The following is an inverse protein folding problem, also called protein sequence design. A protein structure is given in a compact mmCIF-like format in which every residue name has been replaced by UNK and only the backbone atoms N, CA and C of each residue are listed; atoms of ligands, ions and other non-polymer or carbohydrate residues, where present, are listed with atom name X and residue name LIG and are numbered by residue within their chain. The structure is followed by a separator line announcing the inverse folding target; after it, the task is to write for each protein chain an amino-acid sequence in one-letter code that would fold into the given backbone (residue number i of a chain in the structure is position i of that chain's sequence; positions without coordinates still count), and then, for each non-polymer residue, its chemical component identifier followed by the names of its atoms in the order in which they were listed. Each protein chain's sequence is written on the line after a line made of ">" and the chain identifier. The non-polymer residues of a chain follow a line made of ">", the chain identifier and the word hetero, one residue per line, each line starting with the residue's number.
data_IF_905858232317
#
_entry.id   IF_905858232317
#
_cell.length_a   1.000
_cell.length_b   1.000
_cell.length_c   1.000
_cell.angle_alpha   90.00
_cell.angle_beta   90.00
_cell.angle_gamma   90.00
#
_symmetry.space_group_name_H-M   'P 1'
#
loop_
_entity.id
_entity.type
_entity.pdbx_description
1 polymer ?
#
# COMPACT_ATOMS: atom_id res chain seq x y z
N UNK A 1 -25.49 -81.37 36.67
CA UNK A 1 -24.31 -82.16 36.16
C UNK A 1 -23.61 -81.53 34.88
N UNK A 2 -22.36 -81.56 34.64
CA UNK A 2 -21.18 -80.28 34.31
C UNK A 2 -21.34 -80.82 32.88
N UNK A 3 -20.38 -79.64 32.52
CA UNK A 3 -20.16 -79.89 30.56
C UNK A 3 -20.74 -78.40 30.03
N UNK A 4 -20.36 -77.95 29.02
CA UNK A 4 -19.29 -76.98 29.10
C UNK A 4 -18.94 -75.96 27.83
N UNK A 5 -18.60 -74.96 28.82
CA UNK A 5 -18.64 -73.03 27.78
C UNK A 5 -17.35 -73.87 26.40
N UNK A 6 -17.41 -72.93 25.82
CA UNK A 6 -16.44 -72.37 24.82
C UNK A 6 -16.92 -72.70 23.25
N UNK A 7 -16.55 -71.91 22.49
CA UNK A 7 -16.71 -72.05 20.92
C UNK A 7 -18.40 -71.95 20.65
N UNK A 8 -18.90 -70.55 20.20
CA UNK A 8 -18.66 -69.77 19.06
C UNK A 8 -18.36 -68.45 18.55
N UNK A 9 -17.42 -67.87 19.17
CA UNK A 9 -17.54 -65.82 18.56
C UNK A 9 -17.11 -65.73 17.09
N UNK A 10 -18.07 -66.71 16.57
CA UNK A 10 -17.68 -66.49 15.20
C UNK A 10 -18.93 -66.05 13.92
N UNK A 11 -19.90 -65.12 14.54
CA UNK A 11 -20.81 -64.81 14.07
C UNK A 11 -21.32 -62.97 14.24
N UNK A 12 -20.07 -62.18 14.35
CA UNK A 12 -20.45 -60.86 14.64
C UNK A 12 -19.81 -59.67 13.54
N UNK A 13 -18.89 -60.84 12.28
CA UNK A 13 -18.14 -60.33 11.20
C UNK A 13 -19.13 -60.55 9.89
N UNK A 14 -20.35 -59.75 9.83
CA UNK A 14 -20.98 -59.35 9.06
C UNK A 14 -21.81 -58.63 9.07
N UNK A 15 -21.75 -56.96 9.31
CA UNK A 15 -22.56 -55.82 8.99
C UNK A 15 -22.07 -54.52 9.96
N UNK A 16 -20.83 -53.89 9.76
CA UNK A 16 -20.24 -52.93 9.69
C UNK A 16 -20.38 -52.35 8.49
N UNK A 17 -21.22 -51.57 8.18
CA UNK A 17 -21.80 -50.89 6.69
C UNK A 17 -20.27 -49.58 7.15
N UNK A 18 -19.54 -49.56 7.12
CA UNK A 18 -18.35 -48.37 6.84
C UNK A 18 -18.99 -47.86 5.36
N UNK A 19 -19.50 -46.69 5.99
CA UNK A 19 -19.80 -45.27 4.99
C UNK A 19 -18.02 -44.98 4.76
N UNK A 20 -17.51 -45.64 3.81
CA UNK A 20 -16.48 -44.90 3.22
C UNK A 20 -16.49 -43.44 3.00
N UNK A 21 -16.99 -42.36 3.46
CA UNK A 21 -17.29 -40.64 2.94
C UNK A 21 -16.28 -41.10 2.02
N UNK A 22 -16.37 -41.31 0.89
CA UNK A 22 -15.72 -40.83 -0.63
C UNK A 22 -15.29 -39.30 -0.75
N UNK A 23 -14.41 -39.24 0.06
CA UNK A 23 -13.82 -37.51 -0.32
C UNK A 23 -13.97 -37.45 -1.42
N UNK A 24 -14.44 -36.51 -2.32
CA UNK A 24 -14.90 -35.74 -3.34
C UNK A 24 -13.88 -35.31 -3.59
N UNK A 25 -12.87 -35.17 -3.87
CA UNK A 25 -11.31 -34.30 -4.23
C UNK A 25 -11.84 -33.50 -5.42
N UNK A 26 -12.56 -32.28 -4.99
CA UNK A 26 -12.77 -31.57 -6.39
C UNK A 26 -11.31 -31.28 -7.02
N UNK A 27 -11.55 -31.53 -8.44
CA UNK A 27 -10.59 -31.24 -9.12
C UNK A 27 -9.87 -29.68 -8.95
N UNK A 28 -8.88 -29.45 -8.92
CA UNK A 28 -8.01 -27.90 -8.36
C UNK A 28 -8.06 -27.39 -9.90
N UNK A 29 -8.92 -26.87 -10.62
CA UNK A 29 -8.36 -25.68 -12.08
C UNK A 29 -6.91 -25.08 -11.60
N UNK A 30 -6.26 -25.36 -12.05
CA UNK A 30 -4.63 -25.08 -12.04
C UNK A 30 -4.75 -24.02 -13.42
N UNK A 31 -3.95 -22.54 -13.67
CA UNK A 31 -3.98 -21.68 -14.42
C UNK A 31 -2.33 -21.66 -14.40
N UNK A 32 -1.87 -21.72 -15.35
CA UNK A 32 -0.43 -21.26 -15.79
C UNK A 32 0.09 -19.99 -16.27
N UNK A 33 0.81 -18.98 -15.58
CA UNK A 33 1.03 -17.76 -15.97
C UNK A 33 2.32 -17.21 -15.65
N UNK A 34 2.23 -16.16 -16.82
CA UNK A 34 4.08 -16.15 -16.36
C UNK A 34 3.95 -14.39 -15.75
N UNK A 35 4.94 -14.34 -15.12
CA UNK A 35 5.06 -13.43 -13.87
C UNK A 35 5.81 -12.14 -15.06
N UNK A 36 5.19 -10.98 -14.85
CA UNK A 36 5.65 -9.78 -15.39
C UNK A 36 6.72 -8.92 -14.16
N UNK A 37 7.59 -8.17 -14.66
CA UNK A 37 8.04 -7.41 -13.84
C UNK A 37 6.92 -6.10 -14.22
N UNK A 38 6.26 -5.40 -12.88
CA UNK A 38 4.94 -4.54 -13.38
C UNK A 38 6.10 -3.10 -11.95
N UNK A 39 6.53 -2.33 -12.42
CA UNK A 39 6.84 -1.14 -11.69
C UNK A 39 5.38 -1.01 -10.57
N UNK A 40 5.58 -0.64 -9.45
CA UNK A 40 4.43 -0.20 -8.69
C UNK A 40 4.63 1.25 -8.14
N UNK A 41 4.04 2.46 -8.32
CA UNK A 41 4.09 3.39 -7.51
C UNK A 41 2.85 3.65 -6.80
N UNK A 42 3.08 4.06 -5.60
CA UNK A 42 1.78 4.38 -4.86
C UNK A 42 1.95 5.78 -4.28
N UNK A 43 1.07 6.70 -4.02
CA UNK A 43 1.09 8.55 -3.30
C UNK A 43 2.76 8.89 -3.82
N UNK A 44 3.25 8.57 -5.27
CA UNK A 44 4.78 9.19 -5.08
C UNK A 44 5.81 8.20 -4.88
N UNK A 45 5.28 6.81 -4.26
CA UNK A 45 6.52 6.17 -3.85
C UNK A 45 6.80 4.78 -4.17
N UNK A 46 7.80 4.85 -4.56
CA UNK A 46 7.54 2.96 -5.30
C UNK A 46 7.75 1.67 -4.33
N UNK A 47 6.71 1.25 -4.99
CA UNK A 47 6.52 -0.17 -4.52
C UNK A 47 6.71 -1.35 -4.75
N UNK A 48 7.82 -1.91 -4.00
CA UNK A 48 8.85 -3.48 -4.44
C UNK A 48 7.78 -4.62 -3.75
N UNK A 49 7.27 -5.73 -4.42
CA UNK A 49 6.79 -7.18 -3.91
C UNK A 49 8.02 -8.04 -2.98
N UNK A 50 7.43 -8.34 -2.25
CA UNK A 50 8.07 -9.29 -1.33
C UNK A 50 8.52 -10.42 -2.20
N UNK A 51 9.89 -11.05 -1.80
CA UNK A 51 10.39 -12.11 -2.30
C UNK A 51 9.10 -13.51 -2.74
N UNK A 52 9.24 -14.00 -3.78
CA UNK A 52 8.36 -14.77 -3.70
C UNK A 52 6.96 -14.56 -3.94
N UNK A 53 6.72 -13.28 -3.68
CA UNK A 53 5.39 -12.72 -4.47
C UNK A 53 5.53 -12.32 -5.57
N UNK A 54 4.71 -12.17 -6.71
CA UNK A 54 4.56 -11.65 -8.20
C UNK A 54 3.74 -11.06 -8.59
N UNK A 55 4.72 -9.80 -10.01
CA UNK A 55 2.42 -9.24 -10.36
C UNK A 55 2.60 -10.36 -11.57
N UNK A 56 1.60 -10.16 -12.30
CA UNK A 56 1.47 -11.15 -13.08
C UNK A 56 0.26 -10.71 -14.46
N UNK A 57 0.28 -10.65 -15.77
CA UNK A 57 -1.11 -10.12 -16.28
C UNK A 57 -1.79 -11.53 -16.45
N UNK A 58 -3.09 -11.63 -16.52
CA UNK A 58 -3.84 -12.66 -16.88
C UNK A 58 -5.72 -12.21 -17.18
N UNK A 59 -5.55 -12.27 -18.63
CA UNK A 59 -6.93 -11.92 -19.74
C UNK A 59 -6.79 -10.18 -19.33
N UNK A 60 -6.09 -9.84 -19.87
CA UNK A 60 -5.43 -8.64 -19.93
C UNK A 60 -5.55 -7.62 -18.85
N UNK A 61 -5.65 -8.33 -17.59
CA UNK A 61 -5.43 -7.95 -15.96
C UNK A 61 -4.41 -8.19 -15.13
N UNK A 62 -3.78 -6.67 -14.88
CA UNK A 62 -2.90 -6.66 -14.14
C UNK A 62 -3.68 -7.51 -12.48
N UNK A 63 -2.98 -8.63 -11.97
CA UNK A 63 -2.91 -9.33 -10.91
C UNK A 63 -1.35 -9.28 -9.93
N UNK A 64 -2.10 -8.73 -8.57
CA UNK A 64 -1.41 -8.38 -7.15
C UNK A 64 -1.64 -8.95 -5.97
N UNK A 65 -0.92 -9.46 -4.84
CA UNK A 65 -1.06 -10.02 -3.75
C UNK A 65 -1.67 -9.04 -3.07
N UNK A 66 -3.03 -9.19 -2.27
CA UNK A 66 -4.46 -8.23 -1.93
C UNK A 66 -3.34 -7.47 -0.84
N UNK A 67 -2.96 -8.23 -0.05
CA UNK A 67 -2.18 -7.93 1.46
C UNK A 67 -1.23 -7.29 1.05
N UNK A 68 -0.43 -6.81 0.38
CA UNK A 68 0.68 -6.20 0.21
C UNK A 68 0.36 -4.87 -0.45
N UNK A 69 -0.90 -4.91 -1.51
CA UNK A 69 -1.06 -3.62 -2.40
C UNK A 69 -2.03 -2.86 -1.21
N UNK A 70 -3.02 -3.53 -0.43
CA UNK A 70 -3.66 -3.01 0.45
C UNK A 70 -2.94 -2.12 1.93
N UNK A 71 -1.45 -3.18 2.24
CA UNK A 71 -0.61 -2.22 2.83
C UNK A 71 -0.48 -1.16 2.61
N UNK A 72 0.21 -0.87 1.26
CA UNK A 72 0.72 0.20 0.51
C UNK A 72 -0.51 1.34 0.51
N UNK A 73 -1.60 0.98 0.89
CA UNK A 73 -2.85 1.84 0.57
C UNK A 73 -3.07 2.63 2.13
N UNK A 74 -2.18 1.77 2.98
CA UNK A 74 -2.94 2.19 4.30
C UNK A 74 -3.98 1.26 4.83
N UNK A 75 -4.23 -0.01 4.41
CA UNK A 75 -5.52 -0.83 5.27
C UNK A 75 -4.79 -1.94 5.05
N UNK A 76 -5.48 -2.14 6.56
CA UNK A 76 -5.73 -3.83 6.91
C UNK A 76 -6.55 -4.83 6.25
N UNK A 77 -5.48 -5.77 6.30
CA UNK A 77 -6.25 -7.11 5.40
C UNK A 77 -6.14 -8.55 6.35
N UNK A 78 -7.65 -8.54 6.86
CA UNK A 78 -8.17 -10.12 7.58
C UNK A 78 -8.26 -11.20 6.22
N UNK A 79 -8.07 -12.17 6.66
CA UNK A 79 -8.25 -13.53 5.58
C UNK A 79 -8.76 -14.69 6.57
N UNK A 80 -9.97 -15.60 6.42
CA UNK A 80 -10.70 -16.17 7.20
C UNK A 80 -10.82 -17.26 6.91
N UNK A 81 -10.31 -18.20 5.37
CA UNK A 81 -10.37 -18.64 4.54
C UNK A 81 -11.16 -19.08 3.09
N UNK A 82 -12.75 -17.55 3.45
CA UNK A 82 -13.70 -17.96 2.53
C UNK A 82 -14.08 -16.31 2.35
N UNK A 83 -13.38 -15.49 3.09
CA UNK A 83 -13.43 -14.10 3.15
C UNK A 83 -12.11 -13.16 3.05
N UNK A 84 -11.88 -12.21 2.14
CA UNK A 84 -11.03 -11.56 2.55
C UNK A 84 -11.33 -9.98 2.86
N UNK A 85 -11.57 -9.84 4.10
CA UNK A 85 -11.78 -8.19 4.41
C UNK A 85 -10.47 -7.18 4.88
N UNK A 86 -10.71 -5.90 3.99
CA UNK A 86 -9.93 -4.79 4.20
C UNK A 86 -10.36 -3.21 4.45
N UNK A 87 -9.74 -2.88 5.49
CA UNK A 87 -10.41 -1.98 6.44
C UNK A 87 -9.63 -0.77 6.77
N UNK A 88 -9.88 -0.01 7.34
CA UNK A 88 -9.10 0.96 7.94
C UNK A 88 -8.31 0.31 9.46
N UNK A 89 -6.85 0.34 9.39
CA UNK A 89 -6.10 -0.01 10.01
C UNK A 89 -6.20 0.75 11.55
N UNK A 90 -5.67 -0.24 12.88
CA UNK A 90 -5.71 0.38 13.63
C UNK A 90 -4.58 0.88 14.06
N UNK A 91 -4.26 1.65 14.90
CA UNK A 91 -2.99 2.86 15.17
C UNK A 91 -1.97 2.10 14.99
N UNK A 92 -1.49 0.55 15.67
CA UNK A 92 -0.90 -0.63 16.01
C UNK A 92 -0.20 -0.78 14.79
N UNK A 93 -1.56 -1.16 14.08
CA UNK A 93 -1.54 -1.92 12.79
C UNK A 93 -0.94 -1.36 11.68
N UNK A 94 -1.38 -0.12 11.81
CA UNK A 94 -0.49 1.10 10.91
C UNK A 94 0.61 1.71 11.01
N UNK A 95 1.23 1.41 12.28
CA UNK A 95 2.58 1.79 12.45
C UNK A 95 3.68 0.67 12.21
N UNK A 96 2.71 -0.76 12.54
CA UNK A 96 3.57 -1.83 12.17
C UNK A 96 3.95 -1.82 10.42
N UNK A 97 2.71 -1.56 9.77
CA UNK A 97 2.43 -1.14 8.12
C UNK A 97 3.36 -0.35 8.00
N UNK A 98 3.45 0.73 8.43
CA UNK A 98 4.11 2.03 7.70
C UNK A 98 6.12 1.42 8.06
N UNK A 99 5.93 0.36 9.22
CA UNK A 99 7.67 0.21 9.59
C UNK A 99 8.05 -0.87 8.16
N UNK A 100 6.95 -1.91 7.83
CA UNK A 100 7.07 -2.50 7.19
C UNK A 100 7.25 -1.93 5.35
N UNK A 101 6.64 -1.19 5.17
CA UNK A 101 7.18 -0.16 3.66
C UNK A 101 8.40 0.33 4.24
N UNK A 102 8.91 1.06 5.19
CA UNK A 102 10.22 1.19 5.49
C UNK A 102 11.49 0.31 5.23
N UNK A 103 10.80 -0.18 5.47
CA UNK A 103 12.10 -1.82 5.50
C UNK A 103 12.02 -2.76 3.85
N UNK A 104 11.09 -1.87 3.35
CA UNK A 104 10.54 -2.08 2.19
C UNK A 104 11.33 -1.32 1.32
N UNK A 105 11.17 -0.19 1.54
CA UNK A 105 11.94 0.93 0.68
C UNK A 105 13.27 0.99 0.74
N UNK A 106 14.17 0.25 2.14
CA UNK A 106 15.64 0.68 2.39
C UNK A 106 16.37 -0.41 1.46
N UNK A 107 16.11 -1.16 1.34
CA UNK A 107 16.37 -2.70 0.47
C UNK A 107 17.02 -2.05 -1.05
N UNK A 108 18.01 -2.51 -1.34
CA UNK A 108 18.68 -2.88 -2.53
C UNK A 108 18.03 -4.18 -3.32
N UNK A 109 16.89 -4.55 -3.22
CA UNK A 109 16.52 -5.68 -3.98
C UNK A 109 16.40 -6.02 -5.79
N UNK A 110 17.11 -7.28 -6.04
CA UNK A 110 17.50 -7.23 -7.50
C UNK A 110 16.09 -7.23 -8.28
N UNK A 111 15.84 -6.71 -9.51
CA UNK A 111 14.73 -7.28 -9.48
C UNK A 111 14.74 -8.56 -10.18
N UNK A 112 13.51 -9.30 -9.46
CA UNK A 112 12.96 -10.41 -9.40
C UNK A 112 12.63 -10.65 -11.10
N UNK A 113 13.25 -11.56 -11.21
CA UNK A 113 13.15 -12.70 -12.61
C UNK A 113 11.91 -13.15 -13.18
N UNK A 114 11.52 -12.82 -14.29
CA UNK A 114 10.18 -13.58 -14.60
C UNK A 114 10.15 -14.93 -14.22
N UNK A 115 8.89 -15.46 -14.03
CA UNK A 115 9.00 -16.73 -13.87
C UNK A 115 7.77 -17.38 -14.24
N UNK A 116 7.26 -19.10 -14.71
CA UNK A 116 5.94 -19.10 -14.67
C UNK A 116 5.36 -19.83 -13.51
N UNK A 117 4.11 -19.28 -13.18
CA UNK A 117 3.84 -20.02 -11.96
C UNK A 117 2.14 -20.49 -12.02
N UNK A 118 1.93 -20.90 -11.06
CA UNK A 118 0.41 -22.08 -11.47
C UNK A 118 -0.14 -21.46 -9.90
N UNK A 119 -1.56 -20.84 -10.73
CA UNK A 119 -2.76 -20.03 -9.82
C UNK A 119 -3.31 -20.55 -9.94
N UNK A 120 -4.58 -20.80 -9.00
CA UNK A 120 -6.09 -21.64 -8.47
C UNK A 120 -6.73 -20.59 -8.25
N UNK A 121 -8.35 -20.27 -8.99
CA UNK A 121 -9.00 -19.75 -9.01
C UNK A 121 -9.88 -20.38 -7.28
N UNK A 122 -10.30 -19.01 -6.61
CA UNK A 122 -10.84 -19.39 -5.06
C UNK A 122 -11.95 -18.75 -4.99
N UNK A 123 -12.71 -19.33 -4.76
CA UNK A 123 -14.22 -18.95 -3.98
C UNK A 123 -13.97 -17.68 -3.32
N UNK A 124 -14.37 -16.97 -2.81
CA UNK A 124 -14.08 -15.75 -1.50
C UNK A 124 -14.77 -15.02 -2.02
N UNK A 125 -15.25 -14.40 -0.70
CA UNK A 125 -15.91 -12.93 -1.06
C UNK A 125 -14.41 -12.04 -0.59
N UNK A 126 -14.79 -10.54 -1.26
CA UNK A 126 -14.03 -9.51 -0.75
C UNK A 126 -14.87 -8.42 -0.08
N UNK A 127 -14.45 -7.88 1.08
CA UNK A 127 -15.48 -6.90 1.59
C UNK A 127 -13.98 -5.65 1.95
N UNK A 128 -14.83 -4.63 1.76
CA UNK A 128 -14.45 -3.17 1.97
C UNK A 128 -14.92 -2.15 2.99
N UNK A 129 -14.46 -1.30 3.88
CA UNK A 129 -15.50 -1.08 4.92
C UNK A 129 -16.30 -1.81 5.41
N UNK A 130 -16.73 -3.07 5.61
CA UNK A 130 -17.43 -3.45 6.14
C UNK A 130 -18.81 -4.23 4.63
N UNK A 131 -18.42 -3.52 3.79
CA UNK A 131 -19.17 -3.51 2.44
C UNK A 131 -19.28 -4.46 1.66
N UNK A 132 -19.58 -6.03 1.13
CA UNK A 132 -19.16 -6.91 -0.25
C UNK A 132 -19.23 -6.52 -1.04
N UNK A 133 -17.92 -6.64 -1.76
CA UNK A 133 -18.24 -6.00 -2.68
C UNK A 133 -17.56 -7.11 -4.01
N UNK A 134 -18.47 -7.17 -5.10
CA UNK A 134 -18.00 -7.84 -5.89
C UNK A 134 -17.10 -7.84 -6.93
N UNK A 135 -16.39 -8.99 -8.01
CA UNK A 135 -15.43 -8.32 -8.95
C UNK A 135 -16.80 -8.47 -9.95
N UNK A 136 -16.19 -8.05 -10.99
CA UNK A 136 -16.87 -7.33 -11.99
C UNK A 136 -16.95 -8.67 -13.13
N UNK A 137 -17.59 -8.77 -13.91
CA UNK A 137 -17.35 -10.24 -14.33
C UNK A 137 -16.38 -10.72 -15.52
N UNK A 138 -16.25 -12.11 -15.39
CA UNK A 138 -15.01 -12.39 -16.15
C UNK A 138 -13.51 -12.15 -14.92
N UNK A 139 -13.88 -12.05 -13.77
CA UNK A 139 -12.59 -11.80 -13.16
C UNK A 139 -12.68 -13.02 -11.79
N UNK A 140 -11.56 -13.27 -11.50
CA UNK A 140 -11.60 -14.31 -10.25
C UNK A 140 -10.54 -13.97 -9.33
N UNK A 141 -10.54 -14.36 -8.05
CA UNK A 141 -9.76 -14.16 -7.14
C UNK A 141 -8.57 -15.85 -7.18
N UNK A 142 -7.42 -15.65 -6.79
CA UNK A 142 -6.94 -16.31 -7.35
C UNK A 142 -5.78 -16.54 -6.45
N UNK A 143 -5.58 -17.55 -5.56
CA UNK A 143 -4.44 -18.06 -4.89
C UNK A 143 -3.10 -18.55 -5.60
N UNK A 144 -2.15 -17.86 -5.13
CA UNK A 144 -0.72 -18.81 -5.31
C UNK A 144 0.32 -19.13 -4.09
N UNK A 145 0.42 -20.08 -3.75
CA UNK A 145 1.33 -20.39 -2.10
C UNK A 145 0.37 -19.58 -0.92
N UNK A 146 -0.63 -19.48 -1.09
CA UNK A 146 -1.26 -19.21 0.20
C UNK A 146 -1.66 -17.43 -0.24
N UNK A 147 -0.71 -17.11 -0.99
CA UNK A 147 -1.35 -15.60 -0.83
C UNK A 147 -2.78 -15.49 -1.70
N UNK A 148 -2.93 -14.47 -1.87
CA UNK A 148 -4.52 -14.06 -2.47
C UNK A 148 -3.80 -12.93 -3.69
N UNK A 149 -4.44 -13.02 -4.56
CA UNK A 149 -4.46 -12.29 -5.75
C UNK A 149 -5.65 -11.88 -6.35
N UNK A 150 -5.53 -10.57 -6.36
CA UNK A 150 -6.69 -9.66 -7.43
C UNK A 150 -6.20 -8.45 -8.37
N UNK A 151 -7.44 -8.18 -9.12
CA UNK A 151 -6.72 -7.44 -10.06
C UNK A 151 -6.85 -6.09 -9.16
N UNK A 152 -5.65 -5.36 -9.46
CA UNK A 152 -4.93 -4.29 -9.22
C UNK A 152 -5.90 -3.39 -8.95
N UNK A 153 -6.66 -2.76 -10.37
CA UNK A 153 -8.03 -1.69 -10.58
C UNK A 153 -8.93 -2.06 -9.67
N UNK A 154 -9.17 -2.65 -9.51
CA UNK A 154 -10.72 -3.04 -8.40
C UNK A 154 -10.25 -3.06 -7.33
N UNK A 155 -9.33 -3.88 -6.70
CA UNK A 155 -8.98 -3.26 -5.26
C UNK A 155 -8.28 -1.73 -5.14
N UNK A 156 -7.78 -1.04 -6.00
CA UNK A 156 -7.64 0.51 -5.48
C UNK A 156 -8.83 1.12 -5.82
N UNK A 157 -9.71 1.11 -6.64
CA UNK A 157 -11.22 1.52 -6.84
C UNK A 157 -11.77 1.33 -5.73
N UNK A 158 -11.85 -0.10 -4.97
CA UNK A 158 -12.50 -0.24 -3.52
C UNK A 158 -12.04 0.78 -2.67
N UNK A 159 -10.98 1.13 -2.57
CA UNK A 159 -10.65 2.03 -1.23
C UNK A 159 -10.44 3.59 -1.94
N UNK A 160 -10.74 3.92 -3.17
CA UNK A 160 -10.84 5.13 -3.31
C UNK A 160 -9.74 5.78 -4.24
N UNK A 161 -8.71 4.81 -4.34
CA UNK A 161 -7.55 4.84 -4.83
C UNK A 161 -7.73 5.41 -6.58
N UNK A 162 -7.27 6.35 -7.18
CA UNK A 162 -7.23 6.35 -8.41
C UNK A 162 -5.74 5.47 -8.99
N UNK A 163 -6.16 4.81 -10.30
CA UNK A 163 -5.25 4.19 -10.83
C UNK A 163 -4.67 4.65 -12.20
N UNK A 164 -3.63 4.84 -12.51
CA UNK A 164 -2.87 4.75 -13.41
C UNK A 164 -2.16 3.84 -14.71
N UNK A 165 -2.04 3.98 -15.96
CA UNK A 165 -1.05 2.48 -15.88
C UNK A 165 0.00 3.61 -17.47
N UNK A 166 1.11 3.61 -17.20
CA UNK A 166 2.49 3.86 -18.00
C UNK A 166 2.77 2.31 -18.38
N UNK A 167 1.93 2.37 -20.52
CA UNK A 167 2.35 1.11 -20.81
C UNK A 167 4.00 1.15 -21.27
N UNK A 168 4.70 2.14 -21.56
CA UNK A 168 5.90 2.16 -22.02
C UNK A 168 6.99 1.64 -20.80
N UNK A 169 6.85 1.98 -19.55
CA UNK A 169 7.56 1.78 -18.23
C UNK A 169 7.03 0.46 -17.69
N UNK A 170 5.53 -0.14 -18.21
CA UNK A 170 4.81 -0.89 -17.52
C UNK A 170 5.33 -0.83 -16.23
N UNK A 171 4.67 0.56 -15.36
CA UNK A 171 4.44 0.60 -14.13
C UNK A 171 2.95 0.82 -13.78
N UNK A 172 1.90 0.43 -12.89
CA UNK A 172 1.34 0.80 -12.34
C UNK A 172 1.42 2.27 -11.23
N UNK A 173 0.47 3.16 -11.58
CA UNK A 173 0.68 4.45 -10.68
C UNK A 173 -0.72 4.36 -9.45
N UNK A 174 -0.72 4.62 -8.30
CA UNK A 174 -2.03 4.84 -7.76
C UNK A 174 -1.88 6.24 -7.05
N UNK A 175 -2.76 6.23 -6.67
CA UNK A 175 -3.08 8.33 -6.40
C UNK A 175 -3.84 7.89 -5.08
N UNK A 176 -4.05 7.79 -3.71
CA UNK A 176 -5.23 7.96 -2.86
C UNK A 176 -5.88 9.01 -2.56
N UNK A 177 -7.16 9.27 -2.55
CA UNK A 177 -7.92 10.48 -2.55
C UNK A 177 -6.84 11.51 -1.78
N UNK A 178 -6.63 11.38 -0.63
CA UNK A 178 -5.57 12.36 0.55
C UNK A 178 -4.40 12.72 -0.84
N UNK A 179 -3.67 11.90 -1.30
CA UNK A 179 -2.52 12.06 -1.94
C UNK A 179 -2.88 13.08 -3.05
N UNK A 180 -4.20 12.70 -4.21
CA UNK A 180 -4.42 13.49 -5.13
C UNK A 180 -5.09 15.18 -4.29
N UNK A 181 -5.83 14.88 -3.25
CA UNK A 181 -6.27 16.25 -2.75
C UNK A 181 -4.83 17.36 -2.29
N UNK A 182 -3.37 16.40 -1.89
CA UNK A 182 -2.36 16.94 -1.33
C UNK A 182 -1.86 17.87 -2.69
N UNK A 183 -2.15 16.98 -3.95
CA UNK A 183 -1.23 17.44 -5.17
C UNK A 183 -1.92 18.64 -6.07
N UNK A 184 -2.91 19.36 -5.30
CA UNK A 184 -4.07 20.08 -5.97
C UNK A 184 -3.38 21.75 -6.04
N UNK A 185 -2.78 21.86 -6.88
CA UNK A 185 -2.19 23.05 -7.37
C UNK A 185 -1.24 22.61 -8.50
N UNK A 186 -1.50 22.09 -9.69
CA UNK A 186 -0.10 22.05 -10.75
C UNK A 186 -0.22 21.44 -11.70
N UNK A 187 -1.32 22.01 -12.85
CA UNK A 187 -1.65 22.05 -14.49
C UNK A 187 -2.39 21.27 -14.84
N UNK A 188 -3.15 22.64 -15.88
CA UNK A 188 -3.55 21.41 -17.14
C UNK A 188 -5.11 21.01 -17.36
N UNK A 189 -6.03 21.64 -17.43
CA UNK A 189 -6.66 21.39 -18.48
C UNK A 189 -6.41 20.59 -19.79
N UNK A 190 -6.80 19.16 -20.02
CA UNK A 190 -7.19 18.87 -21.24
C UNK A 190 -8.33 18.57 -21.26
N UNK A 191 -9.85 19.08 -21.68
CA UNK A 191 -10.64 18.72 -22.65
C UNK A 191 -10.36 18.72 -23.89
N UNK A 192 -11.08 17.82 -24.15
CA UNK A 192 -12.20 17.14 -24.76
C UNK A 192 -12.11 15.89 -25.47
N UNK A 193 -13.65 14.75 -25.02
CA UNK A 193 -13.72 14.26 -25.99
C UNK A 193 -14.58 12.90 -25.58
N UNK A 194 -16.23 13.72 -25.80
CA UNK A 194 -17.03 12.84 -25.86
C UNK A 194 -17.91 12.13 -26.06
N UNK A 195 -18.54 11.12 -25.38
CA UNK A 195 -19.85 9.89 -25.89
C UNK A 195 -20.28 9.13 -24.88
N UNK A 196 -20.81 8.73 -24.09
CA UNK A 196 -22.15 9.19 -24.05
C UNK A 196 -22.84 8.21 -23.13
N UNK A 197 -24.01 8.57 -22.41
CA UNK A 197 -25.07 7.74 -21.82
C UNK A 197 -25.24 7.26 -20.43
N UNK A 198 -26.18 8.04 -19.67
CA UNK A 198 -26.90 8.01 -18.84
C UNK A 198 -26.85 6.77 -17.56
N UNK A 199 -27.47 7.25 -16.43
CA UNK A 199 -28.45 6.67 -15.26
C UNK A 199 -27.99 6.33 -14.15
N UNK A 200 -28.73 7.26 -12.82
CA UNK A 200 -29.17 7.09 -11.69
C UNK A 200 -28.17 7.48 -10.94
N UNK A 201 -28.00 7.95 -9.84
CA UNK A 201 -28.98 8.65 -8.95
C UNK A 201 -29.01 7.90 -7.74
N UNK A 202 -28.81 9.15 -6.80
CA UNK A 202 -28.79 8.65 -4.86
C UNK A 202 -28.18 9.44 -3.99
N UNK A 203 -28.04 10.19 -3.50
CA UNK A 203 -28.03 10.75 -2.12
C UNK A 203 -26.75 11.34 -1.41
N UNK A 204 -26.74 12.21 -1.01
CA UNK A 204 -25.82 13.45 0.05
C UNK A 204 -25.70 12.71 1.11
N UNK A 205 -24.07 12.67 1.57
CA UNK A 205 -23.52 12.69 2.80
C UNK A 205 -22.79 14.03 3.12
N UNK A 206 -23.30 15.23 3.69
CA UNK A 206 -22.71 16.51 3.76
C UNK A 206 -21.03 16.03 4.60
N UNK A 207 -20.37 17.27 3.65
CA UNK A 207 -19.02 16.26 4.05
C UNK A 207 -18.81 17.55 5.45
N UNK A 208 -18.84 16.44 6.51
CA UNK A 208 -18.16 16.60 7.60
C UNK A 208 -16.71 17.90 7.95
N UNK A 209 -17.30 19.34 8.11
CA UNK A 209 -15.93 20.68 8.21
C UNK A 209 -14.95 19.61 9.15
N UNK A 210 -13.85 19.76 8.99
CA UNK A 210 -12.75 19.32 9.74
C UNK A 210 -12.49 20.90 10.46
N UNK A 211 -11.94 20.04 11.88
CA UNK A 211 -12.02 21.04 12.80
C UNK A 211 -10.31 21.78 12.92
N UNK A 212 -10.01 23.19 13.41
CA UNK A 212 -9.07 23.58 13.34
C UNK A 212 -7.82 22.48 14.07
N UNK A 213 -8.03 22.11 15.36
CA UNK A 213 -6.92 21.41 15.97
C UNK A 213 -7.09 20.26 14.98
N UNK A 214 -7.91 19.45 14.18
CA UNK A 214 -7.65 18.27 13.32
C UNK A 214 -6.89 18.58 12.49
N UNK A 215 -6.70 19.66 11.92
CA UNK A 215 -5.95 20.43 10.39
C UNK A 215 -4.50 20.44 11.12
N UNK A 216 -4.25 21.16 12.40
CA UNK A 216 -2.96 21.74 12.86
C UNK A 216 -2.52 20.31 13.44
N UNK A 217 -3.24 19.24 13.60
CA UNK A 217 -2.54 17.97 14.58
C UNK A 217 -2.48 16.80 13.06
N UNK A 218 -2.66 17.18 11.83
CA UNK A 218 -2.69 16.39 10.54
C UNK A 218 -1.01 17.30 10.11
N UNK A 219 -0.52 18.65 10.74
CA UNK A 219 0.31 19.53 10.02
C UNK A 219 1.30 19.01 10.89
N UNK A 220 1.28 18.90 12.01
CA UNK A 220 2.51 18.63 13.12
C UNK A 220 2.42 17.38 12.65
N UNK A 221 2.27 15.94 12.42
CA UNK A 221 2.28 14.71 11.97
C UNK A 221 3.04 14.35 11.02
N UNK A 222 2.88 15.78 9.65
CA UNK A 222 3.56 15.48 8.54
C UNK A 222 5.08 16.30 8.37
N UNK A 223 4.43 17.54 9.23
CA UNK A 223 6.05 18.13 9.79
C UNK A 223 7.24 16.95 10.70
N UNK A 224 6.58 16.31 11.65
CA UNK A 224 7.40 15.24 11.97
C UNK A 224 8.06 14.26 11.26
N UNK A 225 6.94 13.88 10.96
CA UNK A 225 7.36 12.42 9.39
C UNK A 225 8.90 13.50 8.85
N UNK A 226 8.66 14.37 8.05
CA UNK A 226 9.50 15.29 7.44
C UNK A 226 10.46 15.40 8.14
N UNK A 227 10.59 15.68 9.03
CA UNK A 227 11.71 16.17 10.63
C UNK A 227 12.54 15.38 10.29
N UNK A 228 12.05 13.94 10.63
CA UNK A 228 12.81 12.73 10.87
C UNK A 228 13.16 11.83 9.40
N UNK A 229 12.74 12.29 8.57
CA UNK A 229 13.08 11.68 7.37
C UNK A 229 14.39 12.77 7.01
N UNK A 230 14.28 13.95 6.97
CA UNK A 230 15.57 14.60 6.46
C UNK A 230 16.45 14.29 7.62
N UNK A 231 16.43 14.52 8.80
CA UNK A 231 17.25 14.57 9.65
C UNK A 231 18.01 12.96 9.22
N UNK A 232 17.37 11.67 9.37
CA UNK A 232 18.24 10.34 9.19
C UNK A 232 19.19 10.67 7.75
N UNK A 233 18.27 10.93 6.56
CA UNK A 233 19.05 11.24 5.44
C UNK A 233 20.40 11.71 5.30
N UNK A 234 20.08 13.48 5.66
CA UNK A 234 21.28 14.16 6.30
C UNK A 234 22.31 13.47 6.69
N UNK A 235 22.14 13.06 8.11
CA UNK A 235 23.24 12.21 8.88
C UNK A 235 23.58 10.69 8.30
N UNK A 236 23.40 10.27 7.64
CA UNK A 236 23.62 9.56 6.35
C UNK A 236 24.80 9.96 5.56
N UNK A 237 24.27 11.01 4.75
CA UNK A 237 25.33 11.41 3.70
C UNK A 237 26.08 12.35 5.06
N UNK A 238 25.81 12.68 5.55
CA UNK A 238 27.41 13.29 6.99
C UNK A 238 28.12 12.42 6.96
N UNK A 239 27.84 11.04 7.60
CA UNK A 239 28.78 9.83 8.05
C UNK A 239 29.48 9.47 6.65
N UNK A 240 28.51 9.70 5.48
CA UNK A 240 29.39 9.34 4.47
C UNK A 240 30.19 10.66 4.18
N UNK A 241 30.17 11.55 3.91
CA UNK A 241 30.97 12.67 3.78
C UNK A 241 32.50 12.60 4.84
N UNK A 242 32.33 12.49 6.19
CA UNK A 242 33.27 11.81 7.03
C UNK A 242 34.25 10.76 6.80
N UNK A 243 33.17 9.59 5.70
CA UNK A 243 34.69 8.66 5.10
C UNK A 243 35.17 8.81 3.90
N UNK A 244 34.86 9.83 3.45
CA UNK A 244 35.26 10.02 2.03
C UNK A 244 36.63 10.85 1.23
N UNK A 245 37.35 10.25 0.81
CA UNK A 245 37.60 10.98 0.12
C UNK A 245 37.42 12.55 -0.19
N UNK A 246 38.70 13.36 -0.21
CA UNK A 246 38.86 14.54 -1.02
C UNK A 246 38.12 14.63 -2.47
N UNK A 247 38.25 14.03 -3.14
CA UNK A 247 37.82 13.47 -4.77
C UNK A 247 36.57 13.01 -4.39
N UNK A 248 35.47 12.10 -3.79
CA UNK A 248 34.73 11.99 -3.07
C UNK A 248 33.31 13.09 -2.76
N UNK A 249 34.07 13.73 -1.90
CA UNK A 249 33.53 14.73 -1.02
C UNK A 249 32.73 15.85 -1.48
N UNK A 250 33.30 16.24 -2.69
CA UNK A 250 32.17 17.42 -3.93
C UNK A 250 30.77 16.56 -3.84
N UNK A 251 30.74 15.54 -4.37
CA UNK A 251 29.60 15.10 -5.29
C UNK A 251 28.59 14.69 -3.28
N UNK A 252 29.18 14.29 -2.67
CA UNK A 252 28.25 13.87 -1.56
C UNK A 252 27.84 15.13 -0.65
N UNK A 253 28.49 16.05 -0.43
CA UNK A 253 28.19 17.64 -0.52
C UNK A 253 26.75 18.09 -1.11
N UNK A 254 27.00 17.54 -2.82
CA UNK A 254 25.76 18.09 -3.84
C UNK A 254 24.68 17.16 -3.44
N UNK A 255 24.61 15.97 -2.88
CA UNK A 255 23.89 14.85 -2.11
C UNK A 255 23.22 15.77 -0.56
N UNK A 256 23.80 16.43 -0.08
CA UNK A 256 23.24 16.32 1.02
C UNK A 256 23.01 18.24 0.67
N UNK A 257 23.35 18.86 -0.12
CA UNK A 257 22.68 20.12 -0.63
C UNK A 257 20.40 19.50 -0.83
N UNK A 258 21.14 18.85 -2.01
CA UNK A 258 19.97 17.98 -2.93
C UNK A 258 18.52 17.92 -2.00
N UNK A 259 19.47 16.96 -0.97
CA UNK A 259 18.20 16.50 0.37
C UNK A 259 17.45 17.49 0.99
N UNK A 260 18.77 18.45 1.39
CA UNK A 260 18.08 19.79 2.36
C UNK A 260 16.90 20.52 1.55
N UNK A 261 16.88 21.08 0.22
CA UNK A 261 16.51 21.46 -0.75
C UNK A 261 14.92 20.41 -0.91
N UNK A 262 15.24 19.43 -1.40
CA UNK A 262 14.06 18.45 -1.09
C UNK A 262 12.94 18.34 0.05
N UNK A 263 13.64 18.53 0.99
CA UNK A 263 12.99 19.11 2.87
C UNK A 263 12.55 20.34 2.42
N UNK A 264 13.21 21.06 2.43
CA UNK A 264 12.51 22.51 1.75
C UNK A 264 11.31 22.54 1.05
N UNK A 265 11.23 21.75 0.18
CA UNK A 265 9.80 21.78 -1.27
C UNK A 265 8.56 21.20 -0.24
N UNK A 266 9.42 20.32 0.31
CA UNK A 266 8.10 19.20 1.35
C UNK A 266 7.34 19.91 2.41
N UNK A 267 8.46 20.62 2.85
CA UNK A 267 7.94 21.77 3.69
C UNK A 267 6.99 22.66 3.76
N UNK A 268 7.43 23.13 2.27
CA UNK A 268 6.44 24.37 1.42
C UNK A 268 5.10 23.56 1.56
N UNK A 269 5.22 22.31 0.53
CA UNK A 269 4.04 21.74 0.09
C UNK A 269 2.81 21.34 1.71
N UNK A 270 3.60 21.43 2.62
CA UNK A 270 2.72 20.98 4.01
C UNK A 270 2.50 22.81 4.08
N UNK A 271 3.10 23.13 4.55
CA UNK A 271 2.73 24.92 4.50
C UNK A 271 1.02 25.06 3.82
N UNK A 272 1.54 24.79 2.50
CA UNK A 272 0.55 25.18 1.66
C UNK A 272 -0.78 24.71 1.82
N UNK A 273 -0.59 23.32 1.87
CA UNK A 273 -2.24 22.47 2.26
C UNK A 273 -2.67 23.10 3.85
N UNK A 274 -2.02 22.90 4.80
CA UNK A 274 -2.54 23.48 6.38
C UNK A 274 -3.34 25.34 6.17
N UNK A 275 -2.02 25.90 4.96
CA UNK A 275 -3.06 27.11 4.98
C UNK A 275 -4.14 27.49 3.88
N UNK A 276 -4.16 26.46 3.31
CA UNK A 276 -5.39 26.08 2.33
C UNK A 276 -6.61 25.68 2.99
N UNK A 277 -6.42 24.64 4.11
CA UNK A 277 -7.40 23.78 4.64
C UNK A 277 -7.41 24.91 5.85
N UNK A 278 -7.15 25.69 6.66
CA UNK A 278 -7.12 26.51 7.70
C UNK A 278 -8.22 27.62 6.77
N UNK A 279 -7.63 28.59 5.47
CA UNK A 279 -8.41 29.34 5.00
C UNK A 279 -9.62 28.80 4.42
N UNK A 280 -10.44 27.75 3.84
CA UNK A 280 -11.50 27.33 3.26
C UNK A 280 -12.14 27.16 4.51
N UNK A 281 -11.77 27.08 5.56
CA UNK A 281 -12.44 26.43 7.12
C UNK A 281 -12.68 27.95 7.28
N UNK A 282 -12.41 29.03 7.68
CA UNK A 282 -12.77 30.00 8.22
C UNK A 282 -11.54 30.41 9.41
N UNK A 283 -10.87 29.37 9.43
CA UNK A 283 -9.74 29.73 10.58
C UNK A 283 -8.89 30.32 10.05
N UNK A 284 -7.66 30.67 11.62
CA UNK A 284 -6.85 31.75 11.58
C UNK A 284 -5.69 30.59 11.13
N UNK A 285 -4.97 31.35 10.20
CA UNK A 285 -3.33 31.14 9.67
C UNK A 285 -2.14 31.32 10.21
N UNK A 286 -2.25 31.94 11.71
CA UNK A 286 -1.00 32.38 11.87
C UNK A 286 -0.10 31.38 12.71
N UNK A 287 -0.59 30.25 13.02
CA UNK A 287 0.18 29.01 13.07
C UNK A 287 1.49 28.46 12.26
N UNK A 288 0.46 29.43 10.44
CA UNK A 288 1.37 28.84 9.90
C UNK A 288 2.68 29.47 10.05
N UNK A 289 2.76 30.92 10.69
CA UNK A 289 4.05 31.28 10.74
C UNK A 289 5.22 30.73 12.02
N UNK A 290 4.66 30.17 12.69
CA UNK A 290 4.93 29.51 13.98
C UNK A 290 5.35 28.44 13.41
N UNK A 291 5.08 27.59 12.70
CA UNK A 291 5.68 26.44 11.52
C UNK A 291 6.88 26.69 10.71
N UNK A 292 6.99 27.86 10.06
CA UNK A 292 7.61 27.93 9.31
C UNK A 292 9.43 28.67 10.42
N UNK A 293 8.70 29.72 11.14
CA UNK A 293 9.74 30.22 11.95
C UNK A 293 10.52 28.63 12.87
N UNK A 294 10.21 27.74 12.90
CA UNK A 294 10.45 26.46 13.85
C UNK A 294 11.25 26.01 12.43
N UNK A 295 11.12 25.68 11.43
CA UNK A 295 11.53 24.76 10.66
C UNK A 295 12.57 25.76 9.73
N UNK A 296 12.80 26.92 9.60
CA UNK A 296 13.89 27.97 10.13
C UNK A 296 15.20 27.89 10.89
N UNK A 297 14.76 27.64 11.81
CA UNK A 297 15.42 27.82 13.31
C UNK A 297 16.32 26.04 13.23
N UNK A 298 15.36 24.93 12.38
CA UNK A 298 16.05 23.98 12.75
C UNK A 298 16.96 23.63 11.38
N UNK A 299 17.00 24.66 10.38
CA UNK A 299 17.68 24.53 9.33
C UNK A 299 19.15 25.44 9.51
N UNK A 300 19.45 26.29 10.38
CA UNK A 300 20.27 27.50 10.59
C UNK A 300 21.12 26.30 11.68
N UNK A 301 20.41 25.66 12.46
CA UNK A 301 21.00 24.88 13.63
C UNK A 301 21.70 23.64 13.06
N UNK A 302 21.10 22.75 11.86
CA UNK A 302 21.29 21.83 10.96
C UNK A 302 22.75 22.22 10.16
N UNK A 303 22.76 23.86 10.00
CA UNK A 303 23.70 24.24 9.09
C UNK A 303 24.87 24.52 9.94
N UNK A 304 24.81 25.02 10.82
CA UNK A 304 25.89 25.63 12.10
C UNK A 304 26.46 24.04 11.93
N UNK A 305 25.35 22.93 12.61
CA UNK A 305 26.42 21.77 12.92
C UNK A 305 27.14 21.12 11.56
N UNK A 306 26.68 21.07 10.32
CA UNK A 306 27.21 20.69 9.14
C UNK A 306 28.76 21.86 8.97
N UNK A 307 28.93 22.72 9.40
CA UNK A 307 29.81 23.70 8.94
C UNK A 307 31.55 23.24 10.45
N UNK A 308 30.90 23.15 11.85
CA UNK A 308 31.43 22.67 12.43
C UNK A 308 31.98 21.10 12.64
N UNK A 309 31.73 20.48 10.64
CA UNK A 309 32.36 19.14 10.44
C UNK A 309 32.97 19.48 9.86
N UNK A 310 32.89 20.03 8.51
CA UNK A 310 33.81 20.68 7.57
C UNK A 310 35.30 21.08 8.15
#
# INVERSE_FOLDING_TARGET
>A
MKQSRILSIFLVAMMLSSVFAAAVSAATTTIKVKTQQIGLQFDGQALKLPDGQYSFIYEGRTYVPIRYISYALQKSVHWDGAKAAVSEPTEKELAALKKQLQSAAAGSQKPQASVEIAIQPVKASLVFDGKTASLPSGQSIYNYKGSIYVPIRFLSESVGTQISFDPITKTVSGESAAYRAGQGTGGGAVDGGTTGNAGSGGTGGGVVKPTYEQITADTELKLAALKESCWATLTDIGLQYLAASAVDQPSIKEKGLQKLNNCSVKFEAIMSDATAKLTTNGYSTDIIATYRDTFNKELEAGRALAEGIA
#
